data_IF_925416406273
#
_entry.id   IF_925416406273
#
_cell.length_a   1.000
_cell.length_b   1.000
_cell.length_c   1.000
_cell.angle_alpha   90.00
_cell.angle_beta   90.00
_cell.angle_gamma   90.00
#
_symmetry.space_group_name_H-M   'P 1'
#
loop_
_entity.id
_entity.type
_entity.pdbx_description
1 polymer ?
#
# COMPACT_ATOMS: atom_id res chain seq x y z
N UNK A 1 3.86 -1.93 19.73
CA UNK A 1 4.67 -1.22 18.86
C UNK A 1 4.12 0.20 18.77
N UNK A 2 4.74 1.36 18.43
CA UNK A 2 4.15 2.30 17.95
C UNK A 2 3.97 2.64 16.48
N UNK A 3 2.51 2.26 16.04
CA UNK A 3 2.00 2.67 14.78
C UNK A 3 1.82 3.67 14.70
N UNK A 4 2.77 4.16 13.87
CA UNK A 4 3.07 5.55 12.60
C UNK A 4 1.19 6.29 13.07
N UNK A 5 1.42 7.54 13.13
CA UNK A 5 -0.03 8.77 13.65
C UNK A 5 -0.52 8.45 12.43
N UNK A 6 -0.06 8.76 11.55
CA UNK A 6 -0.71 8.60 10.01
C UNK A 6 -1.90 7.30 9.92
N UNK A 7 -1.27 6.00 9.79
CA UNK A 7 -1.56 4.68 10.43
C UNK A 7 -2.94 4.70 10.82
N UNK A 8 -2.64 5.34 12.49
CA UNK A 8 -3.58 5.02 13.15
C UNK A 8 -4.77 5.95 12.97
N UNK A 9 -4.40 6.98 12.51
CA UNK A 9 -5.81 8.10 12.45
C UNK A 9 -6.54 7.30 10.83
N UNK A 10 -5.88 6.49 10.08
CA UNK A 10 -6.44 5.90 8.67
C UNK A 10 -7.37 4.78 9.36
N UNK A 11 -6.47 3.78 10.17
CA UNK A 11 -7.53 2.82 11.05
C UNK A 11 -8.65 2.87 11.78
N UNK A 12 -8.37 4.24 12.42
CA UNK A 12 -9.58 4.70 13.20
C UNK A 12 -10.80 5.49 12.12
N UNK A 13 -10.70 5.96 11.36
CA UNK A 13 -11.60 6.49 10.81
C UNK A 13 -12.39 5.42 9.62
N UNK A 14 -11.43 4.26 8.92
CA UNK A 14 -11.57 3.27 8.25
C UNK A 14 -12.89 2.63 9.57
N UNK A 15 -12.86 2.33 10.71
CA UNK A 15 -13.50 1.59 11.21
C UNK A 15 -14.78 2.19 11.78
N UNK A 16 -14.45 3.23 12.08
CA UNK A 16 -15.75 4.75 12.28
C UNK A 16 -16.21 4.80 11.36
N UNK A 17 -16.13 4.67 9.91
CA UNK A 17 -16.99 4.83 8.99
C UNK A 17 -18.11 3.78 8.61
N UNK A 18 -17.33 2.48 8.98
CA UNK A 18 -18.03 1.30 9.11
C UNK A 18 -19.12 1.01 9.79
N UNK A 19 -20.61 0.63 9.22
CA UNK A 19 -21.81 0.36 10.39
C UNK A 19 -21.97 -0.96 11.29
N UNK A 20 -21.66 -2.29 10.15
CA UNK A 20 -21.76 -3.33 10.07
C UNK A 20 -20.41 -4.02 10.18
N UNK A 21 -20.61 -5.29 10.96
CA UNK A 21 -19.15 -6.29 10.67
C UNK A 21 -19.57 -7.26 9.10
N UNK A 22 -20.21 -6.96 8.99
CA UNK A 22 -20.18 -7.88 7.36
C UNK A 22 -20.12 -6.95 6.31
N UNK A 23 -19.91 -5.39 6.42
CA UNK A 23 -19.34 -4.40 6.06
C UNK A 23 -18.02 -4.21 6.14
N UNK A 24 -17.31 -5.10 7.45
CA UNK A 24 -16.23 -4.66 7.74
C UNK A 24 -15.30 -5.74 6.79
N UNK A 25 -15.65 -7.15 6.88
CA UNK A 25 -15.19 -8.39 6.15
C UNK A 25 -15.70 -7.84 4.72
N UNK A 26 -16.35 -7.46 4.05
CA UNK A 26 -16.51 -7.65 2.95
C UNK A 26 -15.36 -5.90 2.34
N UNK A 27 -15.52 -5.20 2.86
CA UNK A 27 -14.34 -4.31 2.60
C UNK A 27 -12.86 -4.58 2.92
N UNK A 28 -12.78 -5.50 3.68
CA UNK A 28 -11.52 -6.73 3.68
C UNK A 28 -11.25 -7.35 2.76
N UNK A 29 -12.10 -8.23 2.49
CA UNK A 29 -12.00 -8.74 0.90
C UNK A 29 -11.78 -8.27 -0.11
N UNK A 30 -12.66 -6.86 -0.36
CA UNK A 30 -12.29 -6.28 -1.59
C UNK A 30 -10.41 -5.62 -1.81
N UNK A 31 -10.12 -5.25 -0.73
CA UNK A 31 -8.74 -5.07 -0.53
C UNK A 31 -8.24 -6.36 -0.95
N UNK A 32 -8.13 -7.10 -0.66
CA UNK A 32 -7.49 -8.78 -0.94
C UNK A 32 -8.22 -8.79 -2.29
N UNK A 33 -8.67 -8.51 -3.14
CA UNK A 33 -8.75 -8.53 -4.87
C UNK A 33 -7.21 -9.37 -5.27
N UNK A 34 -7.41 -10.74 -5.35
CA UNK A 34 -6.42 -11.29 -5.61
C UNK A 34 -5.44 -11.61 -6.93
N UNK A 35 -4.52 -10.50 -6.56
CA UNK A 35 -3.45 -9.93 -8.06
C UNK A 35 -2.36 -11.68 -7.83
N UNK A 36 -2.59 -11.92 -6.81
CA UNK A 36 -1.38 -13.58 -7.10
C UNK A 36 -2.57 -14.68 -6.90
N UNK A 37 -1.78 -15.58 -7.57
CA UNK A 37 -2.53 -17.17 -7.60
C UNK A 37 -2.23 -18.08 -5.84
N UNK A 38 -3.62 -18.10 -5.43
CA UNK A 38 -3.42 -19.02 -4.65
C UNK A 38 -2.44 -20.09 -4.20
N UNK A 39 -1.39 -19.61 -3.46
CA UNK A 39 -0.30 -20.93 -3.48
C UNK A 39 -0.54 -21.42 -2.08
N UNK A 40 -1.36 -22.82 -2.38
CA UNK A 40 -1.53 -23.85 -1.22
C UNK A 40 -1.21 -23.53 -0.14
N UNK A 41 -1.96 -23.31 0.73
CA UNK A 41 -2.17 -23.75 2.77
C UNK A 41 -1.73 -22.67 3.42
N UNK A 42 -1.54 -21.75 3.22
CA UNK A 42 -1.93 -20.03 4.36
C UNK A 42 -3.12 -20.24 4.65
N UNK A 43 -3.50 -20.79 5.72
CA UNK A 43 -4.71 -20.31 6.56
C UNK A 43 -4.42 -18.92 6.51
N UNK A 44 -5.22 -17.65 5.66
CA UNK A 44 -5.80 -16.42 5.97
C UNK A 44 -6.41 -16.85 7.33
N UNK A 45 -5.45 -15.66 8.25
CA UNK A 45 -6.45 -16.12 9.70
C UNK A 45 -7.28 -14.43 9.35
N UNK A 46 -7.63 -14.81 8.72
CA UNK A 46 -8.41 -13.04 8.32
C UNK A 46 -9.27 -13.18 9.71
N UNK A 47 -9.50 -11.78 9.93
CA UNK A 47 -10.31 -10.79 11.18
C UNK A 47 -11.74 -11.62 11.12
N UNK A 48 -12.08 -12.32 11.70
CA UNK A 48 -13.19 -13.71 11.62
C UNK A 48 -14.06 -13.03 11.94
N UNK A 49 -15.51 -13.64 11.34
CA UNK A 49 -17.22 -12.68 11.77
C UNK A 49 -16.86 -12.59 12.87
N UNK A 50 -16.70 -13.78 14.14
CA UNK A 50 -16.79 -13.53 15.01
C UNK A 50 -16.08 -12.16 16.37
N UNK A 51 -14.52 -12.11 15.56
CA UNK A 51 -14.09 -11.04 16.04
C UNK A 51 -15.04 -9.59 15.87
N UNK A 52 -14.81 -9.17 14.02
CA UNK A 52 -15.73 -8.73 13.71
C UNK A 52 -17.01 -7.64 14.62
N UNK A 53 -17.91 -9.00 14.72
CA UNK A 53 -19.12 -8.77 15.51
C UNK A 53 -18.69 -8.11 16.68
N UNK A 54 -17.78 -8.15 17.62
CA UNK A 54 -17.37 -7.76 18.92
C UNK A 54 -16.73 -6.66 18.95
N UNK A 55 -15.83 -6.18 17.98
CA UNK A 55 -15.30 -4.45 17.23
C UNK A 55 -16.84 -4.17 17.31
N UNK A 56 -18.13 -4.49 16.56
CA UNK A 56 -19.16 -3.61 16.63
C UNK A 56 -20.11 -3.42 18.02
N UNK A 57 -19.91 -4.76 18.39
CA UNK A 57 -20.47 -4.51 20.16
C UNK A 57 -19.98 -3.65 20.63
N UNK A 58 -18.58 -3.93 20.93
CA UNK A 58 -18.24 -3.00 21.60
C UNK A 58 -17.82 -1.28 20.85
N UNK A 59 -17.75 -0.96 19.94
CA UNK A 59 -18.09 -0.06 19.24
C UNK A 59 -19.35 0.78 20.16
N UNK A 60 -20.81 0.22 20.09
CA UNK A 60 -21.55 0.40 20.37
C UNK A 60 -21.76 0.70 21.56
N UNK A 61 -20.90 0.30 22.31
CA UNK A 61 -20.76 0.55 23.86
C UNK A 61 -19.83 1.71 24.46
N UNK A 62 -19.30 2.44 23.24
CA UNK A 62 -18.52 3.51 23.15
C UNK A 62 -19.41 5.13 23.08
N UNK A 63 -18.77 6.14 23.53
CA UNK A 63 -19.75 7.23 23.28
C UNK A 63 -19.52 7.75 21.97
N UNK A 64 -20.45 8.70 21.70
CA UNK A 64 -20.87 8.84 20.11
C UNK A 64 -20.69 7.73 19.11
N UNK A 65 -20.78 6.10 19.50
CA UNK A 65 -20.31 4.74 19.24
C UNK A 65 -19.10 4.88 18.14
N UNK A 66 -18.00 5.52 18.49
CA UNK A 66 -16.76 5.48 17.76
C UNK A 66 -15.72 5.41 18.74
N UNK A 67 -14.49 4.75 18.12
CA UNK A 67 -13.33 4.58 18.57
C UNK A 67 -12.61 6.12 18.32
N UNK A 68 -12.06 6.45 19.59
CA UNK A 68 -11.01 7.67 19.91
C UNK A 68 -9.71 7.15 20.12
N UNK A 69 -9.10 6.29 20.24
CA UNK A 69 -7.50 5.43 20.32
C UNK A 69 -7.67 4.24 19.74
N UNK A 70 -6.56 3.43 19.36
CA UNK A 70 -6.35 1.88 19.12
C UNK A 70 -6.43 0.97 20.13
N UNK A 71 -5.67 1.88 21.68
CA UNK A 71 -5.74 0.95 22.36
C UNK A 71 -7.38 0.46 23.04
N UNK A 72 -8.47 1.08 22.43
CA UNK A 72 -9.63 0.58 22.87
C UNK A 72 -10.06 -0.81 22.04
N UNK A 73 -9.41 -0.48 21.21
CA UNK A 73 -9.18 -2.18 20.11
C UNK A 73 -9.16 -3.33 20.94
N UNK A 74 -7.64 -3.16 21.92
CA UNK A 74 -6.84 -4.60 22.75
C UNK A 74 -7.85 -4.71 23.43
N UNK A 75 -8.70 -4.01 24.17
CA UNK A 75 -9.83 -4.28 25.21
C UNK A 75 -10.91 -5.29 24.42
N UNK A 76 -10.89 -5.83 23.17
CA UNK A 76 -12.03 -6.41 22.95
C UNK A 76 -11.43 -7.54 23.28
N UNK A 77 -12.11 -8.17 23.83
CA UNK A 77 -11.71 -9.89 23.94
C UNK A 77 -11.68 -10.65 22.61
N UNK A 78 -10.27 -11.58 22.48
CA UNK A 78 -9.83 -11.95 21.46
C UNK A 78 -9.54 -10.77 20.07
N UNK A 79 -9.16 -9.52 20.31
CA UNK A 79 -8.36 -8.69 19.46
C UNK A 79 -6.90 -8.77 20.00
N UNK A 80 -5.83 -9.01 19.61
CA UNK A 80 -4.46 -8.97 20.14
C UNK A 80 -4.00 -8.08 19.09
N UNK A 81 -2.49 -8.08 19.17
CA UNK A 81 -1.57 -7.34 18.67
C UNK A 81 -1.44 -7.74 17.28
N UNK A 82 -1.58 -8.92 17.47
CA UNK A 82 -1.08 -10.04 15.45
C UNK A 82 -2.55 -8.99 15.34
N UNK A 83 -3.94 -9.67 15.70
CA UNK A 83 -5.11 -8.97 14.43
C UNK A 83 -4.61 -7.55 14.18
N UNK A 84 -4.51 -6.13 14.90
CA UNK A 84 -4.10 -5.18 14.86
C UNK A 84 -3.40 -4.98 13.78
N UNK A 85 -2.16 -6.00 14.04
CA UNK A 85 -1.36 -5.58 12.83
C UNK A 85 -1.84 -6.10 11.53
N UNK A 86 -2.56 -6.86 11.41
CA UNK A 86 -2.76 -7.76 10.24
C UNK A 86 -4.19 -6.85 9.76
N UNK A 87 -4.93 -6.32 10.16
CA UNK A 87 -5.64 -5.26 10.47
C UNK A 87 -5.02 -4.17 9.24
N UNK A 88 -4.26 -3.44 10.44
CA UNK A 88 -3.23 -2.61 9.75
C UNK A 88 -2.74 -2.76 8.29
N UNK A 89 -1.71 -3.79 7.95
CA UNK A 89 -1.93 -4.00 6.79
C UNK A 89 -2.36 -3.95 5.80
N UNK A 90 -3.81 -4.38 6.25
CA UNK A 90 -4.47 -4.32 5.30
C UNK A 90 -5.11 -3.42 4.45
N UNK A 91 -5.38 -2.35 5.86
CA UNK A 91 -6.20 -1.15 5.63
C UNK A 91 -5.03 0.40 5.42
N UNK A 92 -4.01 0.15 5.88
CA UNK A 92 -3.03 0.79 5.46
C UNK A 92 -2.08 0.51 4.58
N UNK A 93 -2.55 -0.25 3.10
CA UNK A 93 -1.97 -0.14 2.16
C UNK A 93 -0.55 1.27 1.84
N UNK A 94 0.51 0.50 1.49
CA UNK A 94 1.94 0.88 1.00
C UNK A 94 1.45 2.40 -0.02
N UNK A 95 1.50 3.25 0.13
CA UNK A 95 2.08 4.31 -1.08
C UNK A 95 2.41 3.47 -2.39
N UNK A 96 3.61 2.80 -2.51
CA UNK A 96 3.87 2.46 -3.89
C UNK A 96 2.88 1.35 -3.81
N UNK A 97 1.90 0.40 -3.06
CA UNK A 97 1.40 -0.48 -3.76
C UNK A 97 -0.40 0.21 -3.52
N UNK A 98 -0.89 1.43 -3.13
CA UNK A 98 -1.87 1.58 -3.60
C UNK A 98 -1.95 2.67 -4.86
N UNK A 99 -0.21 2.99 -5.48
CA UNK A 99 -0.27 3.72 -6.38
C UNK A 99 -0.23 2.54 -7.79
N UNK A 100 0.63 1.17 -7.70
CA UNK A 100 0.27 0.05 -8.50
C UNK A 100 -0.75 0.19 -8.69
N UNK A 101 -1.74 0.00 -7.87
CA UNK A 101 -3.39 -0.82 -8.14
C UNK A 101 -4.21 0.44 -8.46
N UNK A 102 -3.87 1.83 -8.53
CA UNK A 102 -4.37 2.93 -9.58
C UNK A 102 -4.03 2.83 -10.68
N UNK A 103 -2.60 2.22 -11.03
CA UNK A 103 -2.35 2.11 -12.61
C UNK A 103 -3.10 0.83 -13.15
N UNK A 104 -2.86 -0.03 -12.60
CA UNK A 104 -4.16 -1.24 -13.15
C UNK A 104 -5.25 -1.06 -13.00
N UNK A 105 -5.93 -0.44 -11.93
CA UNK A 105 -7.37 0.58 -12.79
C UNK A 105 -8.08 0.81 -13.70
N UNK A 106 -7.08 1.85 -14.13
CA UNK A 106 -7.01 3.22 -14.51
C UNK A 106 -6.09 3.57 -15.91
N UNK A 107 -5.09 3.02 -16.19
CA UNK A 107 -4.10 3.54 -17.64
C UNK A 107 -3.31 2.26 -17.63
N UNK A 108 -3.40 1.12 -17.32
CA UNK A 108 -2.62 0.22 -18.09
C UNK A 108 -3.48 -1.20 -17.92
N UNK A 109 -3.77 -1.76 -19.27
CA UNK A 109 -4.91 -2.87 -19.52
C UNK A 109 -4.29 -4.39 -19.17
N UNK A 110 -4.84 -5.15 -18.55
CA UNK A 110 -4.87 -6.31 -18.50
C UNK A 110 -3.59 -7.19 -19.54
N UNK A 111 -3.56 -6.72 -20.45
CA UNK A 111 -2.49 -7.47 -21.43
C UNK A 111 -1.35 -7.17 -21.29
N UNK A 112 -0.53 -5.40 -20.14
CA UNK A 112 0.18 -5.63 -20.01
C UNK A 112 1.30 -5.52 -18.51
N UNK A 113 2.21 -6.25 -18.78
CA UNK A 113 3.20 -6.55 -17.76
C UNK A 113 3.88 -5.78 -16.83
N UNK A 114 3.02 -4.90 -15.54
CA UNK A 114 4.40 -4.05 -14.79
C UNK A 114 5.28 -4.84 -14.37
N UNK A 115 6.30 -4.50 -15.10
CA UNK A 115 7.53 -5.18 -13.79
C UNK A 115 7.99 -3.92 -12.86
N UNK A 116 8.36 -4.24 -11.63
CA UNK A 116 8.65 -3.20 -10.51
C UNK A 116 10.01 -3.27 -10.31
N UNK A 117 10.72 -2.02 -10.48
CA UNK A 117 12.24 -2.10 -9.77
C UNK A 117 12.35 -1.44 -8.54
N UNK A 118 12.90 -1.56 -7.56
CA UNK A 118 12.59 -1.17 -5.86
C UNK A 118 14.60 -0.56 -6.07
N UNK A 119 14.84 0.59 -5.97
CA UNK A 119 16.61 1.03 -5.51
C UNK A 119 16.30 1.24 -4.17
N UNK A 120 17.34 1.20 -3.67
CA UNK A 120 17.68 1.19 -2.06
C UNK A 120 18.68 2.16 -1.79
N UNK A 121 18.30 3.24 -1.48
CA UNK A 121 18.89 5.20 -0.99
C UNK A 121 19.46 4.91 0.07
N UNK A 122 20.22 5.00 0.76
CA UNK A 122 20.92 5.70 2.01
C UNK A 122 19.80 7.04 2.27
N UNK A 123 19.77 7.60 3.48
CA UNK A 123 18.61 8.66 3.98
C UNK A 123 19.42 9.87 3.36
N UNK A 124 20.59 10.39 2.89
CA UNK A 124 21.44 11.50 2.78
C UNK A 124 21.05 11.37 1.25
N UNK A 125 21.31 10.27 0.70
CA UNK A 125 21.38 10.37 -0.91
C UNK A 125 19.88 10.34 -1.10
N UNK A 126 18.88 9.90 -0.71
CA UNK A 126 17.28 9.48 -0.89
C UNK A 126 17.02 11.41 -1.05
N UNK A 127 17.20 12.26 0.55
CA UNK A 127 17.00 13.67 0.38
C UNK A 127 17.60 14.35 -0.85
N UNK A 128 18.80 14.27 -1.40
CA UNK A 128 19.87 15.15 -1.91
C UNK A 128 18.96 14.54 -3.65
N UNK A 129 18.54 13.77 -3.56
CA UNK A 129 18.37 13.01 -4.94
C UNK A 129 16.60 13.82 -5.35
N UNK A 130 16.20 13.79 -3.99
CA UNK A 130 14.42 14.21 -4.44
C UNK A 130 14.04 15.20 -3.63
N UNK A 131 15.39 16.76 -3.14
CA UNK A 131 15.09 17.75 -3.15
C UNK A 131 15.00 18.67 -4.24
N UNK A 132 16.20 17.79 -5.59
CA UNK A 132 16.35 18.27 -6.38
C UNK A 132 15.98 17.45 -7.41
N UNK A 133 15.15 18.47 -8.62
CA UNK A 133 14.50 17.80 -9.63
C UNK A 133 15.33 17.31 -10.91
N UNK A 134 16.08 17.67 -11.56
CA UNK A 134 17.08 17.32 -12.27
C UNK A 134 17.94 16.23 -11.95
N UNK A 135 18.42 16.55 -10.32
CA UNK A 135 19.17 14.97 -9.65
C UNK A 135 18.19 13.98 -9.77
N UNK A 136 17.00 14.26 -9.69
CA UNK A 136 15.84 12.32 -9.10
C UNK A 136 16.15 12.37 -10.71
N UNK A 137 15.81 13.08 -11.99
CA UNK A 137 14.96 13.10 -13.35
C UNK A 137 16.70 11.51 -13.97
N UNK A 138 18.02 12.26 -13.71
CA UNK A 138 19.13 11.65 -13.91
C UNK A 138 18.95 10.62 -13.31
N UNK A 139 18.93 10.15 -11.82
CA UNK A 139 19.10 9.03 -11.01
C UNK A 139 17.84 8.14 -12.01
N UNK A 140 16.74 8.84 -12.46
CA UNK A 140 15.59 7.64 -12.97
C UNK A 140 16.32 7.34 -14.10
N UNK A 141 16.94 8.44 -15.17
CA UNK A 141 16.84 7.88 -16.38
C UNK A 141 18.20 6.97 -16.71
N UNK A 142 19.01 6.94 -15.65
CA UNK A 142 20.25 5.95 -15.62
C UNK A 142 20.03 4.50 -14.96
N UNK A 143 18.85 4.34 -13.60
CA UNK A 143 18.01 3.46 -13.57
C UNK A 143 17.29 2.49 -14.71
N UNK A 144 16.80 3.09 -15.76
CA UNK A 144 15.93 2.84 -16.41
C UNK A 144 17.73 2.42 -17.94
N UNK A 145 17.82 2.93 -17.76
CA UNK A 145 19.38 2.61 -18.90
C UNK A 145 19.73 1.04 -18.25
N UNK A 146 20.14 1.53 -17.19
CA UNK A 146 20.60 -0.26 -16.23
C UNK A 146 19.90 -1.44 -16.89
N UNK A 147 18.40 -1.17 -16.48
CA UNK A 147 17.14 -2.14 -16.65
C UNK A 147 17.51 -2.56 -18.10
N UNK A 148 17.39 -1.33 -18.81
CA UNK A 148 17.47 -1.86 -20.74
C UNK A 148 18.11 -2.25 -20.90
N UNK A 149 19.43 -2.16 -20.52
CA UNK A 149 20.82 -3.06 -20.78
C UNK A 149 20.66 -4.31 -20.44
N UNK A 150 20.22 -4.34 -19.59
CA UNK A 150 20.65 -6.06 -18.43
C UNK A 150 19.43 -6.85 -18.72
N UNK A 151 18.15 -6.13 -19.44
CA UNK A 151 16.83 -7.20 -19.99
C UNK A 151 16.78 -6.96 -21.38
N UNK A 152 17.27 -6.17 -22.09
CA UNK A 152 17.17 -5.92 -23.45
C UNK A 152 17.96 -5.90 -24.37
N UNK A 153 19.43 -5.71 -23.84
CA UNK A 153 20.81 -5.65 -24.24
C UNK A 153 20.77 -4.82 -25.66
N UNK A 154 19.65 -3.27 -25.07
CA UNK A 154 19.78 -2.39 -26.45
C UNK A 154 19.94 -1.31 -25.84
N UNK A 155 21.43 -0.56 -26.56
CA UNK A 155 21.75 0.40 -25.82
C UNK A 155 20.84 1.81 -26.61
N UNK A 156 20.53 1.31 -27.60
CA UNK A 156 19.56 2.57 -28.39
C UNK A 156 18.17 2.50 -27.92
N UNK A 157 17.85 1.40 -27.44
CA UNK A 157 15.86 1.81 -26.85
C UNK A 157 16.48 2.68 -25.35
N UNK A 158 16.92 2.16 -24.91
CA UNK A 158 17.54 2.40 -23.18
C UNK A 158 18.14 3.97 -23.51
N UNK A 159 19.12 4.80 -24.32
CA UNK A 159 19.16 5.74 -24.59
C UNK A 159 17.89 6.80 -25.19
N UNK A 160 16.95 5.86 -26.24
CA UNK A 160 15.96 6.80 -26.30
C UNK A 160 14.54 7.00 -25.34
N UNK A 161 14.63 5.86 -24.53
CA UNK A 161 13.75 6.11 -23.20
C UNK A 161 14.65 6.90 -22.19
N UNK A 162 15.64 7.00 -22.25
CA UNK A 162 16.15 7.91 -21.03
C UNK A 162 15.91 9.42 -21.52
N UNK A 163 16.16 9.70 -23.02
CA UNK A 163 15.93 11.19 -23.82
C UNK A 163 14.51 11.42 -23.49
N UNK A 164 13.30 10.46 -23.97
CA UNK A 164 12.08 10.60 -24.06
C UNK A 164 11.71 10.98 -22.33
N UNK A 165 12.18 10.10 -21.58
CA UNK A 165 12.00 10.78 -20.24
C UNK A 165 12.40 11.94 -19.35
N UNK A 166 13.56 12.64 -19.60
CA UNK A 166 13.91 13.95 -19.68
C UNK A 166 12.83 14.88 -20.37
N UNK A 167 12.25 14.72 -21.67
CA UNK A 167 11.87 15.47 -22.07
C UNK A 167 10.20 15.37 -21.36
N UNK A 168 9.70 14.33 -21.01
CA UNK A 168 8.09 14.24 -20.68
C UNK A 168 8.23 15.11 -18.92
N UNK A 169 9.33 14.56 -18.39
CA UNK A 169 8.85 15.65 -17.10
C UNK A 169 9.56 17.40 -16.90
N UNK A 170 10.12 17.96 -18.43
CA UNK A 170 10.19 19.37 -18.31
C UNK A 170 9.01 20.14 -18.65
N UNK A 171 7.48 18.71 -19.19
CA UNK A 171 6.59 19.74 -18.80
C UNK A 171 5.94 20.26 -17.65
N UNK A 172 6.07 21.12 -16.67
CA UNK A 172 5.69 21.89 -15.75
C UNK A 172 5.93 23.28 -15.76
#
# INVERSE_FOLDING_TARGET
MATDPTSTNRLLTFLNKLKTADALLEKLDRIHAPTAPATNGAKDYGLGETIAQRIFEYKAQLPGRRFSKLDQLEDIKGFGPDKLQELSKKVCIPAALAFKNSMYAHLIAENWVLENYSFHLIAAEFMETVENESIFTEFVCDKLEDISLQKFNNHKAAMLAAQLLKCCYLES
#
